data_IF_468578224589
#
_entry.id   IF_468578224589
#
_cell.length_a   1.000
_cell.length_b   1.000
_cell.length_c   1.000
_cell.angle_alpha   90.00
_cell.angle_beta   90.00
_cell.angle_gamma   90.00
#
_symmetry.space_group_name_H-M   'P 1'
#
loop_
_entity.id
_entity.type
_entity.pdbx_description
1 polymer ?
#
# COMPACT_ATOMS: atom_id res chain seq x y z
N UNK A 1 15.44 19.67 -15.24
CA UNK A 1 15.31 18.47 -14.51
C UNK A 1 13.45 17.98 -14.56
N UNK A 2 12.75 19.25 -14.21
CA UNK A 2 11.19 18.83 -14.70
C UNK A 2 10.64 18.35 -15.80
N UNK A 3 11.32 18.34 -17.01
CA UNK A 3 10.53 17.78 -18.14
C UNK A 3 10.64 16.58 -19.30
N UNK A 4 12.69 16.53 -17.86
CA UNK A 4 13.01 15.02 -17.89
C UNK A 4 11.77 13.96 -16.93
N UNK A 5 11.34 14.58 -16.19
CA UNK A 5 10.83 13.83 -14.98
C UNK A 5 9.54 13.31 -15.79
N UNK A 6 8.56 14.26 -16.48
CA UNK A 6 7.73 14.54 -16.75
C UNK A 6 7.67 13.44 -17.75
N UNK A 7 8.60 13.01 -19.13
CA UNK A 7 8.71 12.14 -19.89
C UNK A 7 9.12 10.70 -19.58
N UNK A 8 9.92 10.70 -18.30
CA UNK A 8 10.75 9.41 -18.27
C UNK A 8 10.17 8.94 -16.94
N UNK A 9 10.00 9.86 -15.50
CA UNK A 9 9.57 9.33 -14.37
C UNK A 9 7.60 8.94 -14.45
N UNK A 10 7.04 9.99 -14.76
CA UNK A 10 5.38 9.75 -14.85
C UNK A 10 4.85 8.81 -15.40
N UNK A 11 5.43 8.13 -16.28
CA UNK A 11 5.51 6.80 -17.46
C UNK A 11 5.40 5.74 -16.68
N UNK A 12 5.89 5.44 -15.63
CA UNK A 12 5.97 4.19 -14.38
C UNK A 12 5.11 4.23 -13.64
N UNK A 13 3.79 5.60 -13.41
CA UNK A 13 2.97 5.57 -12.50
C UNK A 13 1.80 4.43 -13.39
N UNK A 14 1.04 3.82 -12.80
CA UNK A 14 -0.14 3.37 -13.37
C UNK A 14 -1.06 3.89 -13.27
N UNK A 15 -2.04 4.03 -14.21
CA UNK A 15 -3.43 4.67 -13.68
C UNK A 15 -4.25 3.52 -13.25
N UNK A 16 -5.40 4.37 -12.01
CA UNK A 16 -5.58 4.32 -10.67
C UNK A 16 -6.33 2.83 -11.32
N UNK A 17 -7.45 3.33 -12.17
CA UNK A 17 -8.39 2.34 -13.15
C UNK A 17 -7.86 1.07 -13.00
N UNK A 18 -6.77 0.91 -13.28
CA UNK A 18 -5.64 -0.08 -13.46
C UNK A 18 -5.02 -0.97 -12.36
N UNK A 19 -4.73 0.19 -11.88
CA UNK A 19 -4.09 -0.65 -9.62
C UNK A 19 -5.33 -1.49 -9.55
N UNK A 20 -3.93 -2.43 -9.09
CA UNK A 20 -5.04 -3.68 -7.90
C UNK A 20 -5.80 -2.68 -6.83
N UNK A 21 -6.64 -3.19 -6.30
CA UNK A 21 -6.68 -2.85 -4.64
C UNK A 21 -7.06 -3.63 -4.03
N UNK A 22 -6.86 -3.22 -2.74
CA UNK A 22 -6.61 -4.58 -1.17
C UNK A 22 -7.90 -5.13 -1.51
N UNK A 23 -9.11 -4.93 -1.76
CA UNK A 23 -10.38 -5.70 -1.56
C UNK A 23 -10.19 -7.18 -2.86
N UNK A 24 -9.61 -6.31 -3.74
CA UNK A 24 -8.86 -7.59 -4.88
C UNK A 24 -8.87 -8.69 -4.43
N UNK A 25 -8.04 -8.79 -2.82
CA UNK A 25 -6.83 -10.13 -2.40
C UNK A 25 -7.81 -10.59 -0.93
N UNK A 26 -8.99 -9.49 -0.39
CA UNK A 26 -8.99 -9.83 0.53
C UNK A 26 -10.90 -10.62 0.90
N UNK A 27 -11.40 -11.32 1.97
CA UNK A 27 -12.40 -11.75 1.71
C UNK A 27 -13.51 -10.48 1.63
N UNK A 28 -14.54 -10.50 0.86
CA UNK A 28 -15.43 -9.34 0.42
C UNK A 28 -16.41 -9.55 1.79
N UNK A 29 -16.84 -8.48 1.88
CA UNK A 29 -17.71 -8.13 3.59
C UNK A 29 -19.56 -8.08 2.76
N UNK A 30 -19.11 -7.40 1.43
CA UNK A 30 -20.46 -7.52 0.77
C UNK A 30 -21.20 -8.79 -0.10
N UNK A 31 -20.43 -10.23 0.78
CA UNK A 31 -20.59 -11.13 -0.17
C UNK A 31 -21.65 -12.12 0.76
N UNK A 32 -22.21 -13.15 0.47
CA UNK A 32 -22.82 -13.80 1.42
C UNK A 32 -22.40 -14.86 1.69
N UNK A 33 -20.96 -15.30 0.94
CA UNK A 33 -19.94 -15.56 1.40
C UNK A 33 -18.73 -15.49 2.12
N UNK A 34 -19.12 -14.29 3.20
CA UNK A 34 -17.77 -13.54 3.78
C UNK A 34 -17.17 -14.48 4.98
N UNK A 35 -18.04 -15.09 5.24
CA UNK A 35 -17.18 -16.00 6.82
C UNK A 35 -16.88 -17.02 6.50
N UNK A 36 -17.49 -17.48 5.16
CA UNK A 36 -16.77 -18.94 4.84
C UNK A 36 -15.35 -18.20 3.96
N UNK A 37 -15.16 -17.36 3.34
CA UNK A 37 -14.12 -16.86 2.65
C UNK A 37 -12.97 -16.48 3.69
N UNK A 38 -13.15 -15.52 4.88
CA UNK A 38 -12.24 -15.65 6.10
C UNK A 38 -11.70 -17.07 6.86
N UNK A 39 -12.92 -17.70 7.09
CA UNK A 39 -12.54 -19.09 7.68
C UNK A 39 -11.36 -19.75 6.45
N UNK A 40 -11.38 -19.88 5.56
CA UNK A 40 -10.82 -20.39 4.52
C UNK A 40 -9.47 -19.59 4.32
N UNK A 41 -9.62 -18.28 4.41
CA UNK A 41 -8.18 -17.58 5.02
C UNK A 41 -7.25 -17.80 6.02
N UNK A 42 -8.29 -18.60 7.35
CA UNK A 42 -7.60 -18.70 8.66
C UNK A 42 -6.85 -20.18 8.28
N UNK A 43 -7.91 -20.85 7.80
CA UNK A 43 -7.28 -22.54 7.84
C UNK A 43 -6.08 -22.20 7.08
N UNK A 44 -5.67 -21.62 5.59
CA UNK A 44 -4.55 -21.50 4.87
C UNK A 44 -3.58 -20.96 5.97
N UNK A 45 -3.60 -20.51 6.95
CA UNK A 45 -2.66 -19.47 7.66
C UNK A 45 -1.96 -20.41 8.65
N UNK A 46 -2.64 -21.68 9.37
CA UNK A 46 -2.31 -22.68 9.96
C UNK A 46 -0.88 -23.00 9.66
N UNK A 47 -1.07 -23.24 8.63
CA UNK A 47 0.00 -23.99 8.25
C UNK A 47 1.19 -23.14 7.91
N UNK A 48 1.29 -21.85 7.95
CA UNK A 48 2.39 -20.72 8.36
C UNK A 48 3.26 -20.92 9.53
N UNK A 49 4.33 -20.90 9.50
CA UNK A 49 5.22 -20.65 10.79
C UNK A 49 5.36 -19.19 11.22
N UNK A 50 5.10 -19.66 12.25
CA UNK A 50 5.18 -18.24 13.39
C UNK A 50 6.65 -17.25 12.62
N UNK A 51 7.70 -17.37 12.31
CA UNK A 51 8.58 -17.10 11.83
C UNK A 51 8.80 -16.07 10.43
N UNK A 52 7.40 -16.60 9.90
CA UNK A 52 7.30 -16.48 8.61
C UNK A 52 6.33 -14.87 8.98
N UNK A 53 5.16 -15.13 9.86
CA UNK A 53 4.12 -13.92 10.56
C UNK A 53 5.39 -12.84 11.39
N UNK A 54 6.34 -13.56 11.93
CA UNK A 54 6.95 -12.36 12.79
C UNK A 54 7.70 -11.09 11.73
N UNK A 55 8.43 -11.73 10.30
CA UNK A 55 8.83 -10.94 9.11
C UNK A 55 7.78 -10.11 8.53
N UNK A 56 6.43 -11.06 8.40
CA UNK A 56 5.41 -10.27 7.65
C UNK A 56 4.85 -8.82 8.64
N UNK A 57 4.93 -8.94 9.67
CA UNK A 57 4.63 -8.03 10.51
C UNK A 57 5.52 -6.98 10.58
N UNK A 58 6.89 -7.26 10.82
CA UNK A 58 7.54 -6.08 10.37
C UNK A 58 7.80 -5.64 8.82
N UNK A 59 7.14 -5.96 7.85
CA UNK A 59 6.95 -5.92 6.59
C UNK A 59 5.79 -4.71 6.47
N UNK A 60 4.39 -5.41 7.63
CA UNK A 60 3.17 -4.57 7.41
C UNK A 60 3.73 -3.17 8.26
N UNK A 61 4.44 -2.98 9.48
CA UNK A 61 4.49 -1.87 10.18
C UNK A 61 5.52 -0.84 9.65
N UNK A 62 6.48 -1.60 8.40
CA UNK A 62 7.64 -0.69 7.67
C UNK A 62 5.86 0.09 6.74
N UNK A 63 5.43 -0.59 6.19
CA UNK A 63 4.30 0.11 5.17
C UNK A 63 3.78 1.02 5.76
N UNK A 64 3.37 0.54 6.72
CA UNK A 64 1.63 1.78 7.52
C UNK A 64 2.57 3.37 8.17
N UNK A 65 3.74 3.52 8.26
CA UNK A 65 4.74 4.21 7.94
C UNK A 65 5.17 5.27 7.56
N UNK A 66 4.33 4.82 5.90
CA UNK A 66 4.03 6.03 4.81
C UNK A 66 4.12 7.21 5.28
N UNK A 67 3.41 7.99 6.15
CA UNK A 67 3.57 9.48 6.27
C UNK A 67 5.34 10.07 6.53
N UNK A 68 5.57 9.57 7.16
CA UNK A 68 7.37 9.45 7.42
C UNK A 68 7.61 9.61 6.00
N UNK A 69 7.66 8.33 5.35
CA UNK A 69 8.04 8.55 3.61
C UNK A 69 8.25 9.74 3.26
N UNK A 70 6.96 9.83 2.62
CA UNK A 70 6.45 11.02 1.86
C UNK A 70 6.89 12.28 2.88
N UNK A 71 6.69 12.49 4.14
CA UNK A 71 7.82 13.39 4.53
C UNK A 71 8.80 13.84 3.98
N UNK A 72 9.80 12.53 3.88
CA UNK A 72 11.15 12.44 3.97
C UNK A 72 11.31 13.11 2.15
N UNK A 73 10.15 12.52 1.47
CA UNK A 73 10.30 13.26 -0.19
C UNK A 73 10.31 14.34 -0.09
N UNK A 74 9.34 14.71 0.58
CA UNK A 74 9.01 16.19 0.90
C UNK A 74 9.53 16.92 1.37
N UNK A 75 10.94 16.80 2.19
CA UNK A 75 12.24 17.56 2.43
C UNK A 75 13.30 17.89 1.61
N UNK A 76 13.27 17.31 0.17
CA UNK A 76 14.40 17.07 -0.86
C UNK A 76 14.05 18.34 -1.51
N UNK A 77 15.43 19.29 -1.37
CA UNK A 77 15.52 20.11 -2.08
C UNK A 77 15.28 20.39 -3.84
N UNK A 78 14.24 20.78 -4.60
CA UNK A 78 14.02 20.74 -6.15
C UNK A 78 13.18 19.97 -6.07
N UNK A 79 12.63 19.09 -5.51
CA UNK A 79 11.62 17.75 -5.79
C UNK A 79 10.36 18.02 -4.87
N UNK A 80 10.64 18.35 -3.66
CA UNK A 80 9.23 18.88 -2.61
C UNK A 80 7.97 19.18 -3.27
N UNK A 81 7.23 19.04 -2.52
CA UNK A 81 5.97 19.45 -2.84
C UNK A 81 5.37 20.73 -1.76
N UNK A 82 5.31 22.17 -2.36
CA UNK A 82 5.76 23.09 -1.56
C UNK A 82 3.77 23.46 -1.40
N UNK A 83 2.83 23.17 -1.62
CA UNK A 83 1.53 23.54 -1.41
C UNK A 83 0.62 22.10 -0.98
N UNK A 84 1.43 20.97 -1.19
CA UNK A 84 0.01 19.43 -1.14
C UNK A 84 -0.45 19.38 -1.87
N UNK A 85 -0.30 20.09 -3.05
CA UNK A 85 -1.18 20.01 -4.07
C UNK A 85 -0.20 20.92 -5.45
N UNK A 86 0.66 20.94 -5.74
CA UNK A 86 1.94 21.28 -6.82
C UNK A 86 1.63 20.52 -7.82
N UNK A 87 1.88 21.84 -9.17
CA UNK A 87 1.84 20.76 -10.88
C UNK A 87 2.84 20.13 -11.58
N UNK A 88 3.97 20.52 -9.85
CA UNK A 88 5.37 20.27 -10.72
C UNK A 88 5.47 18.19 -10.60
N UNK A 89 5.57 17.80 -12.03
CA UNK A 89 5.93 16.39 -12.00
C UNK A 89 6.65 15.76 -10.67
N UNK A 90 6.95 16.18 -10.28
CA UNK A 90 8.08 15.64 -8.74
C UNK A 90 7.20 15.49 -7.71
N UNK A 91 5.76 17.00 -7.83
CA UNK A 91 4.80 16.73 -6.52
C UNK A 91 3.39 16.03 -6.87
N UNK A 92 3.57 15.52 -8.37
CA UNK A 92 2.97 14.44 -8.68
C UNK A 92 3.14 13.20 -8.43
N UNK A 93 4.87 13.22 -8.60
CA UNK A 93 4.48 11.49 -8.90
C UNK A 93 5.04 11.04 -6.90
N UNK A 94 5.39 12.17 -6.32
CA UNK A 94 5.48 11.74 -4.92
C UNK A 94 3.64 11.54 -4.17
N UNK A 95 3.15 12.61 -4.92
CA UNK A 95 1.20 12.18 -4.14
C UNK A 95 0.81 10.42 -4.92
N UNK A 96 1.43 10.44 -5.98
CA UNK A 96 1.07 9.27 -6.77
C UNK A 96 1.45 8.22 -6.29
N UNK A 97 2.52 8.02 -5.88
CA UNK A 97 3.63 6.90 -5.60
C UNK A 97 3.26 6.73 -4.01
N UNK A 98 2.87 7.73 -3.56
CA UNK A 98 1.99 7.65 -1.80
C UNK A 98 0.64 6.75 -1.86
N UNK A 99 -0.16 7.23 -2.96
CA UNK A 99 -1.36 6.41 -3.23
C UNK A 99 -0.94 4.95 -3.33
N UNK A 100 -0.29 5.05 -4.54
CA UNK A 100 -0.14 3.33 -4.64
C UNK A 100 -0.04 2.55 -3.42
N UNK A 101 1.30 3.42 -2.86
CA UNK A 101 1.87 2.39 -1.53
C UNK A 101 1.11 2.63 -0.11
N UNK A 102 0.14 3.15 -0.76
CA UNK A 102 -1.23 3.42 0.60
C UNK A 102 -1.79 1.64 0.53
N UNK A 103 -2.03 1.29 -0.60
CA UNK A 103 -2.28 -0.07 -0.96
C UNK A 103 -1.81 -1.56 -0.63
N UNK A 104 -0.21 -0.94 -0.16
CA UNK A 104 0.91 -2.29 0.66
C UNK A 104 -0.15 -2.29 2.06
N UNK A 105 0.29 -1.10 3.18
CA UNK A 105 -0.15 -1.35 4.01
C UNK A 105 -1.59 -1.64 4.64
N UNK A 106 -2.96 -1.02 3.39
CA UNK A 106 -4.09 -1.03 3.39
C UNK A 106 -4.45 -3.03 3.42
N UNK A 107 -3.65 -3.56 2.69
CA UNK A 107 -4.10 -5.06 2.35
C UNK A 107 -3.03 -5.51 3.45
N UNK A 108 -2.46 -5.39 4.03
CA UNK A 108 -1.36 -6.19 4.89
C UNK A 108 -2.43 -6.14 6.22
N UNK A 109 -2.35 -4.85 6.60
CA UNK A 109 -2.87 -4.29 7.87
C UNK A 109 -4.74 -5.58 7.74
N UNK A 110 -5.79 -5.35 6.93
CA UNK A 110 -7.14 -6.03 6.82
C UNK A 110 -6.49 -7.90 6.69
N UNK A 111 -5.61 -7.70 5.82
CA UNK A 111 -4.97 -9.20 6.30
C UNK A 111 -4.68 -9.94 7.35
N UNK A 112 -3.84 -8.98 8.46
CA UNK A 112 -3.96 -9.27 9.85
C UNK A 112 -4.86 -9.29 10.71
N UNK A 113 -5.98 -8.27 10.72
CA UNK A 113 -7.37 -8.00 10.99
C UNK A 113 -8.26 -9.19 11.46
N UNK A 114 -8.35 -10.02 10.02
CA UNK A 114 -8.96 -11.29 9.45
C UNK A 114 -8.29 -12.18 10.54
N UNK A 115 -6.97 -12.44 10.82
CA UNK A 115 -6.20 -13.26 11.52
C UNK A 115 -5.90 -13.31 13.03
N UNK A 116 -6.73 -12.26 13.83
CA UNK A 116 -6.54 -12.26 15.23
C UNK A 116 -7.05 -12.94 15.99
N UNK A 117 -7.46 -13.93 15.63
CA UNK A 117 -7.77 -14.96 16.47
C UNK A 117 -7.13 -16.10 16.41
N UNK A 118 -6.39 -16.28 15.54
CA UNK A 118 -5.21 -16.97 15.46
C UNK A 118 -3.47 -17.13 15.85
N UNK A 119 -3.69 -15.50 16.04
CA UNK A 119 -1.74 -14.87 16.79
C UNK A 119 -2.10 -14.22 18.11
#
# INVERSE_FOLDING_TARGET
MRDWASQNLLMHLKPVEKCWQPTDFLPDPASEGFDEQVKVLRERCKEIPDDYFLVLIGDMITEEALPTYQTMINTLNGVRDGTGASLTPWAIWTRAWAAEENGHGDLLNKYFMFLEELI
#
